data_IF_317644827552
#
_entry.id   IF_317644827552
#
_cell.length_a   1.000
_cell.length_b   1.000
_cell.length_c   1.000
_cell.angle_alpha   90.00
_cell.angle_beta   90.00
_cell.angle_gamma   90.00
#
_symmetry.space_group_name_H-M   'P 1'
#
loop_
_entity.id
_entity.type
_entity.pdbx_description
1 polymer ?
#
# COMPACT_ATOMS: atom_id res chain seq x y z
N UNK A 1 -4.81 26.53 5.54
CA UNK A 1 -4.22 25.03 5.27
C UNK A 1 -5.60 24.25 4.70
N UNK A 2 -5.77 24.36 3.02
CA UNK A 2 -6.56 23.39 2.47
C UNK A 2 -5.82 22.33 2.80
N UNK A 3 -7.07 21.52 3.00
CA UNK A 3 -6.42 20.16 2.64
C UNK A 3 -6.95 19.79 0.93
N UNK A 4 -6.01 18.76 0.75
CA UNK A 4 -6.29 18.11 -0.78
C UNK A 4 -7.85 17.68 -0.50
N UNK A 5 -8.79 17.80 -0.96
CA UNK A 5 -10.16 17.34 -0.83
C UNK A 5 -10.15 17.04 -2.45
N UNK A 6 -10.51 15.22 -2.65
CA UNK A 6 -10.65 15.01 -3.78
C UNK A 6 -12.02 13.98 -3.38
N UNK A 7 -12.92 15.34 -3.93
CA UNK A 7 -14.41 15.56 -3.84
C UNK A 7 -15.28 15.29 -5.15
N UNK A 8 -16.54 15.25 -5.10
CA UNK A 8 -17.61 15.61 -5.86
C UNK A 8 -18.27 16.83 -5.41
N UNK A 9 -18.42 17.65 -5.60
CA UNK A 9 -19.36 19.22 -5.50
C UNK A 9 -21.11 18.57 -4.61
N UNK A 10 -21.10 17.50 -4.88
CA UNK A 10 -21.92 16.77 -4.53
C UNK A 10 -22.25 16.32 -2.91
N UNK A 11 -20.50 15.88 -3.02
CA UNK A 11 -20.59 14.88 -1.83
C UNK A 11 -20.00 16.03 -0.78
N UNK A 12 -19.43 16.66 -0.68
CA UNK A 12 -19.55 17.99 0.59
C UNK A 12 -20.71 18.72 0.65
N UNK A 13 -21.85 18.55 0.06
CA UNK A 13 -22.92 19.52 0.56
C UNK A 13 -23.66 18.82 1.59
N UNK A 14 -23.53 17.20 1.27
CA UNK A 14 -24.34 15.95 1.84
C UNK A 14 -23.56 16.16 3.67
N UNK A 15 -22.17 15.90 3.71
CA UNK A 15 -21.74 15.84 5.02
C UNK A 15 -19.82 16.45 4.64
N UNK A 16 -20.14 17.55 5.70
CA UNK A 16 -18.97 17.93 5.89
C UNK A 16 -18.23 17.14 7.07
N UNK A 17 -16.67 17.25 6.59
CA UNK A 17 -15.66 16.48 7.60
C UNK A 17 -14.62 17.60 7.33
N UNK A 18 -14.43 17.10 8.69
CA UNK A 18 -12.98 18.24 9.35
C UNK A 18 -11.84 17.31 10.22
N UNK A 19 -10.94 17.69 9.93
CA UNK A 19 -9.37 16.83 10.90
C UNK A 19 -8.97 18.15 11.33
N UNK A 20 -8.85 17.77 13.18
CA UNK A 20 -8.39 18.79 13.57
C UNK A 20 -7.00 17.90 14.11
N UNK A 21 -5.27 18.39 14.62
CA UNK A 21 -4.26 17.59 14.69
C UNK A 21 -3.70 18.39 16.20
N UNK A 22 -3.86 17.61 17.15
CA UNK A 22 -3.37 18.77 18.78
C UNK A 22 -1.68 18.96 18.11
N UNK A 23 -1.46 20.18 18.13
CA UNK A 23 -0.45 20.62 18.32
C UNK A 23 0.72 20.57 19.00
N UNK A 24 0.81 19.87 20.18
CA UNK A 24 0.99 19.71 21.73
C UNK A 24 0.78 17.99 21.68
N UNK A 25 2.30 17.27 22.19
CA UNK A 25 1.98 15.79 21.94
C UNK A 25 1.57 15.43 23.36
N UNK A 26 -0.18 14.79 23.70
CA UNK A 26 -0.38 14.38 25.05
C UNK A 26 0.81 13.34 25.51
N UNK A 27 1.72 13.71 26.50
CA UNK A 27 1.77 12.35 26.98
C UNK A 27 0.96 11.92 28.28
N UNK A 28 0.58 11.01 27.60
CA UNK A 28 -0.84 9.96 28.68
C UNK A 28 -0.73 10.11 30.30
N UNK A 29 -1.03 11.16 30.83
CA UNK A 29 -1.56 11.24 32.18
C UNK A 29 -1.63 10.55 33.29
N UNK A 30 -2.12 9.11 33.12
CA UNK A 30 -2.49 7.71 33.58
C UNK A 30 -1.42 7.17 33.96
N UNK A 31 -0.17 7.16 33.57
CA UNK A 31 1.11 6.12 33.98
C UNK A 31 2.23 7.24 34.90
N UNK A 32 1.84 7.22 36.25
CA UNK A 32 3.02 7.90 36.78
C UNK A 32 2.67 6.75 38.17
N UNK A 33 2.95 5.55 37.75
CA UNK A 33 2.97 4.76 38.85
C UNK A 33 3.77 3.16 38.23
N UNK A 34 4.05 3.33 37.20
CA UNK A 34 5.21 1.92 36.47
C UNK A 34 6.40 2.80 35.72
N UNK A 35 7.55 2.82 35.34
CA UNK A 35 8.35 3.01 34.44
C UNK A 35 8.90 2.72 32.95
N UNK A 36 7.35 2.49 32.82
CA UNK A 36 7.82 2.40 31.23
C UNK A 36 7.38 3.43 30.77
N UNK A 37 8.07 4.07 29.75
CA UNK A 37 8.31 5.15 28.74
C UNK A 37 6.79 5.41 28.29
N UNK A 38 6.25 6.65 28.60
CA UNK A 38 5.39 7.14 27.47
C UNK A 38 5.45 7.55 26.27
N UNK A 39 5.32 6.68 25.40
CA UNK A 39 5.43 6.49 23.57
C UNK A 39 4.74 8.11 23.57
N UNK A 40 5.20 9.30 22.99
CA UNK A 40 4.48 10.58 22.41
C UNK A 40 3.32 9.97 21.85
N UNK A 41 2.06 10.49 21.85
CA UNK A 41 1.00 10.62 21.22
C UNK A 41 0.58 11.93 20.70
N UNK A 42 0.06 11.99 19.60
CA UNK A 42 -1.21 12.85 18.96
C UNK A 42 -2.03 12.82 18.87
N UNK A 43 -2.93 13.79 19.32
CA UNK A 43 -4.27 13.38 19.39
C UNK A 43 -5.36 14.12 18.42
N UNK A 44 -5.83 13.49 17.53
CA UNK A 44 -6.47 13.46 16.13
C UNK A 44 -7.96 13.35 16.00
N UNK A 45 -9.36 14.63 15.48
CA UNK A 45 -10.03 14.65 15.95
C UNK A 45 -10.70 14.58 14.76
N UNK A 46 -11.37 13.76 14.47
CA UNK A 46 -12.24 13.92 13.00
C UNK A 46 -14.17 13.91 13.34
N UNK A 47 -14.09 15.51 13.08
CA UNK A 47 -15.64 15.72 13.04
C UNK A 47 -16.70 15.25 11.54
N UNK A 48 -17.12 15.32 12.26
CA UNK A 48 -18.96 14.61 11.30
C UNK A 48 -19.92 15.58 11.63
N UNK A 49 -20.16 16.37 9.95
CA UNK A 49 -20.83 17.16 10.15
C UNK A 49 -22.04 17.05 9.12
N UNK A 50 -23.56 16.20 9.18
CA UNK A 50 -24.60 16.41 8.78
C UNK A 50 -25.34 17.16 7.95
N UNK A 51 -25.60 17.04 6.52
CA UNK A 51 -26.68 18.46 6.21
C UNK A 51 -27.54 17.46 6.27
N UNK A 52 -27.92 16.54 5.91
CA UNK A 52 -28.97 15.34 5.46
C UNK A 52 -28.79 14.24 6.45
N UNK A 53 -30.20 13.28 7.03
CA UNK A 53 -29.48 12.36 7.88
C UNK A 53 -28.92 11.50 7.11
N UNK A 54 -27.95 10.33 7.25
CA UNK A 54 -27.28 9.50 6.41
C UNK A 54 -27.33 7.92 7.11
N UNK A 55 -26.45 7.32 6.47
CA UNK A 55 -26.73 5.58 7.15
C UNK A 55 -25.55 5.02 6.41
N UNK A 56 -25.46 3.71 7.86
CA UNK A 56 -24.01 3.18 7.46
C UNK A 56 -22.82 3.54 7.07
N UNK A 57 -22.35 4.77 8.15
CA UNK A 57 -21.36 5.63 7.61
C UNK A 57 -20.01 5.25 8.08
N UNK A 58 -19.27 4.77 7.54
CA UNK A 58 -17.78 4.09 8.29
C UNK A 58 -16.26 5.13 8.21
N UNK A 59 -15.90 5.60 9.35
CA UNK A 59 -14.81 6.42 9.23
C UNK A 59 -13.29 5.34 9.08
N UNK A 60 -12.71 5.82 8.05
CA UNK A 60 -10.94 4.74 8.18
C UNK A 60 -10.19 5.79 8.36
N UNK A 61 -9.52 5.53 9.00
CA UNK A 61 -8.12 6.60 9.77
C UNK A 61 -6.76 5.29 9.14
N UNK A 62 -6.22 6.22 8.24
CA UNK A 62 -4.70 5.71 7.37
C UNK A 62 -3.69 6.70 7.56
N UNK A 63 -2.80 5.38 8.46
CA UNK A 63 -1.87 6.34 8.57
C UNK A 63 -0.35 5.17 8.33
N UNK A 64 0.70 5.93 7.70
CA UNK A 64 1.74 4.78 6.76
C UNK A 64 2.38 4.08 8.17
N UNK A 65 3.00 2.72 7.80
CA UNK A 65 4.08 2.27 8.72
C UNK A 65 5.39 2.81 8.49
N UNK A 66 5.71 3.60 9.71
CA UNK A 66 5.86 2.63 11.38
C UNK A 66 4.94 3.69 12.41
N UNK A 67 4.08 4.51 11.90
CA UNK A 67 3.07 4.88 12.55
C UNK A 67 1.64 4.60 12.91
N UNK A 68 1.27 4.00 13.64
CA UNK A 68 0.19 3.68 13.97
C UNK A 68 -1.19 4.28 14.84
N UNK A 69 -2.57 4.44 14.41
CA UNK A 69 -3.63 4.97 15.01
C UNK A 69 -3.66 3.88 15.66
N UNK A 70 -4.53 4.32 16.96
CA UNK A 70 -5.46 3.79 18.27
C UNK A 70 -6.83 3.01 17.48
N UNK A 71 -6.85 3.79 16.99
CA UNK A 71 -8.54 3.28 16.60
C UNK A 71 -8.53 3.76 14.88
N UNK A 72 -8.77 3.13 13.97
CA UNK A 72 -8.40 2.74 12.29
C UNK A 72 -9.80 3.07 11.67
N UNK A 73 -10.61 2.46 12.29
CA UNK A 73 -12.23 2.90 11.76
C UNK A 73 -13.21 3.05 12.94
N UNK A 74 -14.30 3.15 12.45
CA UNK A 74 -15.81 3.84 12.95
C UNK A 74 -16.43 3.31 12.48
N UNK A 75 -17.73 2.56 12.57
CA UNK A 75 -18.93 2.33 12.11
C UNK A 75 -19.96 3.14 12.66
N UNK A 76 -20.93 3.83 12.44
CA UNK A 76 -21.77 4.49 12.52
C UNK A 76 -23.14 4.33 12.07
N UNK A 77 -24.17 3.78 11.85
CA UNK A 77 -25.12 3.55 11.90
C UNK A 77 -26.12 4.32 11.12
N UNK A 78 -26.58 5.42 12.13
CA UNK A 78 -27.31 6.58 11.63
C UNK A 78 -26.55 8.16 11.94
N UNK A 79 -26.41 8.88 11.10
CA UNK A 79 -25.78 9.92 11.49
C UNK A 79 -26.57 11.29 11.18
N UNK A 80 -27.32 12.11 12.56
CA UNK A 80 -28.55 12.82 12.33
C UNK A 80 -27.91 14.02 13.01
N UNK A 81 -26.76 14.16 13.61
CA UNK A 81 -26.17 14.92 14.57
C UNK A 81 -25.02 15.35 14.03
N UNK A 82 -23.93 16.07 14.79
CA UNK A 82 -22.56 16.68 14.92
C UNK A 82 -22.08 15.26 15.30
N UNK A 83 -21.08 14.92 14.95
CA UNK A 83 -20.22 13.66 15.84
C UNK A 83 -18.37 13.87 16.13
N UNK A 84 -18.26 13.56 16.29
CA UNK A 84 -16.54 13.56 16.63
C UNK A 84 -15.46 12.02 16.93
N UNK A 85 -14.65 11.64 16.18
CA UNK A 85 -13.99 10.19 16.29
C UNK A 85 -12.59 11.47 16.23
N UNK A 86 -12.02 10.67 18.19
CA UNK A 86 -11.19 10.80 18.75
C UNK A 86 -10.15 9.32 18.28
N UNK A 87 -9.08 9.88 17.80
CA UNK A 87 -7.95 8.63 17.75
C UNK A 87 -6.27 9.52 18.19
N UNK A 88 -5.61 8.40 18.63
CA UNK A 88 -4.34 8.53 18.67
C UNK A 88 -3.33 8.26 17.75
N UNK A 89 -2.50 8.97 17.27
CA UNK A 89 -1.41 8.38 16.67
C UNK A 89 -0.26 8.32 16.98
N UNK A 90 0.88 7.34 16.98
CA UNK A 90 1.96 7.33 17.73
C UNK A 90 2.88 6.44 16.66
N UNK A 91 4.24 6.63 16.96
CA UNK A 91 5.26 5.60 16.47
C UNK A 91 5.41 4.50 17.60
N UNK A 92 5.00 3.65 15.99
CA UNK A 92 4.80 1.68 16.79
C UNK A 92 6.29 1.02 16.58
N UNK A 93 7.23 1.28 16.38
CA UNK A 93 8.48 0.65 16.38
C UNK A 93 9.35 2.47 16.10
N UNK A 94 10.47 2.61 16.65
CA UNK A 94 11.59 3.55 16.44
C UNK A 94 12.54 2.96 15.98
N UNK A 95 12.78 2.09 15.18
CA UNK A 95 13.98 1.47 14.55
C UNK A 95 13.73 1.88 13.11
N UNK A 96 12.21 2.04 12.86
CA UNK A 96 11.86 2.37 11.29
C UNK A 96 11.68 3.92 11.04
N UNK A 97 12.60 3.86 9.96
CA UNK A 97 12.17 5.47 9.44
C UNK A 97 10.62 6.11 8.93
N UNK A 98 10.40 7.01 8.93
CA UNK A 98 9.09 7.19 9.12
C UNK A 98 9.04 8.67 8.02
N UNK A 99 8.45 8.23 6.93
CA UNK A 99 9.07 8.79 5.06
C UNK A 99 7.79 10.04 5.54
N UNK A 100 6.64 9.97 5.91
CA UNK A 100 5.95 10.82 5.69
C UNK A 100 4.81 10.85 7.45
N UNK A 101 4.67 12.38 7.34
CA UNK A 101 3.97 12.69 8.58
C UNK A 101 2.17 12.57 8.22
N UNK A 102 1.06 12.41 7.08
CA UNK A 102 0.11 12.31 7.06
C UNK A 102 -0.61 11.33 7.48
N UNK A 103 -1.79 11.87 7.91
CA UNK A 103 -2.98 11.02 8.23
C UNK A 103 -3.76 11.22 7.58
N UNK A 104 -4.89 9.94 6.39
CA UNK A 104 -5.41 10.18 5.66
C UNK A 104 -6.97 9.58 6.63
N UNK A 105 -8.14 10.18 6.13
CA UNK A 105 -9.44 9.65 6.77
C UNK A 105 -10.06 9.31 5.56
N UNK A 106 -10.33 8.61 5.45
CA UNK A 106 -11.38 7.58 4.28
C UNK A 106 -12.82 7.89 4.74
N UNK A 107 -13.93 8.48 4.55
CA UNK A 107 -15.06 8.45 5.06
C UNK A 107 -16.16 8.12 3.97
N UNK A 108 -16.84 6.53 4.02
CA UNK A 108 -17.99 6.27 3.64
C UNK A 108 -19.37 6.41 4.13
N UNK A 109 -20.04 6.34 2.80
CA UNK A 109 -21.65 6.45 3.47
C UNK A 109 -22.79 6.05 2.51
N UNK A 110 -23.85 5.86 2.82
CA UNK A 110 -25.10 5.67 2.04
C UNK A 110 -25.74 6.62 2.11
N UNK A 111 -26.15 7.23 0.54
CA UNK A 111 -27.33 7.85 0.49
C UNK A 111 -28.51 7.52 1.19
N UNK A 112 -29.36 8.81 1.92
CA UNK A 112 -30.77 7.94 2.27
C UNK A 112 -31.60 8.39 0.44
N UNK A 113 -31.34 9.03 0.25
CA UNK A 113 -31.73 9.28 -1.61
C UNK A 113 -30.74 8.38 -2.04
N UNK A 114 -31.67 7.60 -2.53
CA UNK A 114 -31.24 6.63 -4.15
C UNK A 114 -30.40 5.28 -3.10
N UNK A 115 -29.86 5.53 -2.55
CA UNK A 115 -28.63 4.06 -1.34
C UNK A 115 -27.12 3.84 -2.37
N UNK A 116 -27.10 4.94 -2.68
CA UNK A 116 -25.85 5.34 -3.65
C UNK A 116 -24.17 5.29 -2.18
N UNK A 117 -23.45 4.45 -2.65
CA UNK A 117 -22.21 4.55 -2.05
C UNK A 117 -21.05 5.74 -2.79
N UNK A 118 -21.39 6.53 -1.24
CA UNK A 118 -20.30 7.62 -1.54
C UNK A 118 -18.91 7.58 -0.50
N UNK A 119 -18.02 8.65 -1.22
CA UNK A 119 -16.95 8.43 -0.52
C UNK A 119 -16.03 9.74 -0.30
N UNK A 120 -16.02 10.19 1.04
CA UNK A 120 -14.72 11.89 1.70
C UNK A 120 -13.55 11.35 1.38
N UNK A 121 -12.08 11.98 1.22
CA UNK A 121 -11.06 11.75 1.56
C UNK A 121 -10.39 12.63 2.07
N UNK A 122 -10.16 12.78 3.10
CA UNK A 122 -9.21 13.99 3.76
C UNK A 122 -7.98 13.63 4.14
N UNK A 123 -6.46 14.40 4.15
CA UNK A 123 -5.51 14.26 4.57
C UNK A 123 -4.77 15.53 5.59
N UNK A 124 -4.66 14.79 6.76
CA UNK A 124 -3.99 16.53 7.66
C UNK A 124 -2.37 15.74 7.71
N UNK A 125 -1.73 16.91 8.21
CA UNK A 125 0.00 16.38 8.50
C UNK A 125 -0.35 16.49 9.74
N UNK A 126 0.52 15.53 10.77
CA UNK A 126 0.92 15.57 11.95
C UNK A 126 2.20 16.67 12.27
N UNK A 127 2.78 16.83 13.87
CA UNK A 127 3.66 17.65 14.14
C UNK A 127 4.87 17.03 14.01
N UNK A 128 5.87 17.23 13.42
CA UNK A 128 7.18 16.97 13.64
C UNK A 128 7.73 16.07 15.18
N UNK A 129 7.63 17.10 16.19
CA UNK A 129 7.67 16.75 17.21
C UNK A 129 6.98 15.64 17.51
N UNK A 130 6.20 14.89 17.26
CA UNK A 130 5.59 13.48 17.22
C UNK A 130 6.92 12.34 17.05
N UNK A 131 7.84 12.81 16.44
CA UNK A 131 8.68 11.96 15.86
C UNK A 131 10.56 11.95 15.93
N UNK A 132 10.29 12.99 16.37
CA UNK A 132 11.87 14.18 16.53
C UNK A 132 11.92 14.92 17.59
N UNK A 133 12.89 14.69 18.39
CA UNK A 133 13.46 15.40 19.34
C UNK A 133 14.34 16.39 19.22
N UNK A 134 14.58 17.59 19.44
CA UNK A 134 15.61 18.42 19.51
C UNK A 134 17.29 18.03 20.09
N UNK A 135 18.42 17.66 19.81
CA UNK A 135 19.69 17.26 19.63
C UNK A 135 20.80 18.24 19.78
N UNK A 136 22.21 17.99 20.90
CA UNK A 136 23.43 18.80 20.46
C UNK A 136 23.58 18.76 18.85
N UNK A 137 24.84 19.53 18.13
CA UNK A 137 24.79 19.87 17.07
C UNK A 137 26.01 19.03 17.13
N UNK A 138 25.71 18.29 16.35
CA UNK A 138 26.61 17.31 15.60
C UNK A 138 27.59 17.80 14.24
N UNK A 139 28.69 18.03 14.64
CA UNK A 139 29.58 18.68 13.03
C UNK A 139 29.42 17.41 11.95
N UNK A 140 29.79 16.29 12.25
CA UNK A 140 30.29 15.14 11.03
C UNK A 140 28.99 14.25 10.81
N UNK A 141 28.77 13.68 9.41
CA UNK A 141 27.84 12.85 9.09
C UNK A 141 27.91 12.67 7.61
N UNK A 142 27.60 11.78 7.25
CA UNK A 142 28.07 10.62 6.09
C UNK A 142 27.42 11.37 5.33
N UNK A 143 25.85 11.40 5.18
CA UNK A 143 25.37 11.94 3.95
C UNK A 143 25.11 13.43 4.11
N UNK A 144 25.27 14.03 2.82
CA UNK A 144 25.24 15.62 3.11
C UNK A 144 24.37 16.13 1.99
N UNK A 145 23.34 16.79 1.81
CA UNK A 145 22.45 17.54 0.53
C UNK A 145 22.62 19.26 1.16
N UNK A 146 22.56 19.60 -0.15
CA UNK A 146 23.00 20.78 0.06
C UNK A 146 21.62 21.53 -1.03
N UNK A 147 20.67 22.25 -0.24
CA UNK A 147 19.70 23.18 -1.30
C UNK A 147 19.92 24.61 -1.29
N UNK A 148 19.63 25.17 -2.44
CA UNK A 148 19.85 26.70 -2.99
C UNK A 148 18.18 27.51 -2.91
N UNK A 149 18.44 28.72 -2.12
CA UNK A 149 17.22 29.63 -2.16
C UNK A 149 17.37 30.86 -2.89
N UNK A 150 16.59 31.24 -3.54
CA UNK A 150 16.72 32.53 -4.62
C UNK A 150 16.40 33.64 -3.00
N UNK A 151 16.11 33.27 -2.20
CA UNK A 151 15.80 34.66 -1.05
C UNK A 151 16.96 34.82 -0.37
N UNK A 152 17.38 35.25 0.60
CA UNK A 152 17.87 35.40 1.83
C UNK A 152 18.18 34.56 3.09
N UNK A 153 18.41 33.70 3.44
CA UNK A 153 18.52 32.72 4.38
C UNK A 153 17.39 33.39 5.35
N UNK A 154 16.19 32.95 5.76
CA UNK A 154 15.35 33.16 6.87
C UNK A 154 16.32 32.70 8.11
N UNK A 155 16.42 33.94 9.19
CA UNK A 155 17.45 33.99 9.87
C UNK A 155 17.31 32.27 10.69
N UNK A 156 18.01 31.40 10.52
CA UNK A 156 17.95 30.30 11.79
C UNK A 156 18.91 30.83 12.84
N UNK A 157 17.65 30.30 14.03
CA UNK A 157 17.67 31.52 15.16
C UNK A 157 16.28 31.52 15.41
N UNK A 158 15.72 32.24 14.41
CA UNK A 158 14.13 31.97 14.23
C UNK A 158 13.76 30.21 14.08
N UNK A 159 14.87 29.53 13.49
CA UNK A 159 15.36 28.21 13.21
C UNK A 159 16.42 27.86 13.96
N UNK A 160 17.83 27.70 13.42
CA UNK A 160 18.79 27.49 14.28
C UNK A 160 20.43 28.08 13.77
N UNK A 161 20.83 29.05 14.97
CA UNK A 161 22.03 30.26 14.18
C UNK A 161 23.09 29.81 13.47
N UNK A 162 23.37 30.21 11.95
CA UNK A 162 24.00 30.14 11.38
C UNK A 162 24.46 30.84 10.16
N UNK A 163 26.01 31.51 9.84
CA UNK A 163 25.89 32.78 8.90
C UNK A 163 26.37 32.46 7.49
N UNK A 164 25.37 33.82 6.27
CA UNK A 164 25.14 33.87 5.37
C UNK A 164 25.74 33.33 4.38
N UNK A 165 24.69 32.19 3.70
CA UNK A 165 24.88 31.75 2.62
C UNK A 165 23.27 31.47 2.26
N UNK A 166 23.30 31.99 1.24
CA UNK A 166 22.16 31.35 0.57
C UNK A 166 21.54 29.78 0.19
N UNK A 167 22.35 29.14 1.16
CA UNK A 167 21.99 27.15 0.87
C UNK A 167 21.77 26.73 2.36
N UNK A 168 20.79 25.42 2.21
CA UNK A 168 20.29 25.33 3.60
C UNK A 168 21.85 23.88 3.59
N UNK A 169 22.23 23.17 4.02
CA UNK A 169 23.01 22.15 3.82
C UNK A 169 22.04 21.13 5.26
N UNK A 170 21.91 20.22 4.92
CA UNK A 170 21.01 19.01 5.90
C UNK A 170 22.43 17.87 5.57
N UNK A 171 22.31 17.36 7.31
CA UNK A 171 23.44 16.23 6.73
C UNK A 171 22.87 14.86 7.97
N UNK A 172 23.23 14.15 7.83
CA UNK A 172 22.44 12.61 8.84
C UNK A 172 23.67 11.33 8.16
N UNK A 173 23.69 10.59 9.52
CA UNK A 173 24.49 9.23 9.05
C UNK A 173 23.82 8.28 8.00
N UNK A 174 22.16 8.61 7.80
CA UNK A 174 21.59 7.39 7.12
C UNK A 174 20.61 8.67 6.17
N UNK A 175 21.38 8.22 4.87
CA UNK A 175 20.32 9.20 3.78
C UNK A 175 18.72 8.64 3.92
N UNK A 176 18.32 7.60 4.20
CA UNK A 176 16.54 7.54 4.51
C UNK A 176 16.00 8.89 5.72
N UNK A 177 16.45 9.10 6.84
CA UNK A 177 16.19 9.77 7.40
C UNK A 177 16.27 11.55 7.37
N UNK A 178 17.12 11.63 6.49
CA UNK A 178 16.83 12.76 5.25
C UNK A 178 15.87 13.59 4.93
N UNK A 179 15.15 12.37 4.47
CA UNK A 179 14.07 12.42 3.63
C UNK A 179 12.39 13.14 4.88
N UNK A 180 12.47 12.71 5.42
CA UNK A 180 11.39 13.70 6.51
C UNK A 180 11.86 14.77 6.58
N UNK A 181 13.24 15.25 7.00
CA UNK A 181 13.41 16.47 6.90
C UNK A 181 13.77 17.54 5.89
N UNK A 182 14.16 16.87 4.84
CA UNK A 182 14.24 17.90 3.82
C UNK A 182 12.92 18.11 3.31
N UNK A 183 11.72 17.00 3.65
CA UNK A 183 10.29 17.78 2.99
C UNK A 183 9.63 18.45 3.98
N UNK A 184 9.95 18.41 5.30
CA UNK A 184 9.20 19.28 5.96
C UNK A 184 10.69 20.80 5.99
N UNK A 185 11.03 21.05 5.79
CA UNK A 185 12.09 21.99 5.58
C UNK A 185 11.32 22.59 4.36
N UNK A 186 11.44 21.86 3.49
CA UNK A 186 10.61 22.70 2.17
C UNK A 186 9.31 22.72 1.86
N UNK A 187 8.82 22.26 2.55
CA UNK A 187 6.97 22.74 3.28
C UNK A 187 7.29 24.05 3.78
N UNK A 188 7.88 24.10 4.93
CA UNK A 188 7.64 25.40 6.39
C UNK A 188 8.91 26.48 5.52
N UNK A 189 9.58 26.16 4.24
CA UNK A 189 10.27 27.54 3.57
C UNK A 189 9.20 27.94 2.24
N UNK A 190 8.24 27.02 2.30
CA UNK A 190 7.09 27.37 0.64
C UNK A 190 6.09 27.62 1.80
N UNK A 191 5.78 27.70 2.73
CA UNK A 191 4.55 28.25 3.85
C UNK A 191 5.58 29.57 4.67
N UNK A 192 6.35 29.44 4.93
CA UNK A 192 7.03 30.92 5.20
C UNK A 192 7.01 32.23 4.16
N UNK A 193 8.30 31.45 2.41
CA UNK A 193 7.71 32.30 1.90
C UNK A 193 6.94 32.88 0.90
N UNK A 194 5.57 31.89 1.07
CA UNK A 194 4.14 32.53 0.64
C UNK A 194 3.99 33.78 -0.06
N UNK A 195 4.06 34.55 0.85
CA UNK A 195 3.72 36.06 1.05
C UNK A 195 4.67 36.80 -0.11
N UNK A 196 6.02 36.41 -0.57
CA UNK A 196 6.98 37.17 -1.42
C UNK A 196 6.85 36.25 -2.80
N UNK A 197 6.66 36.32 -3.98
CA UNK A 197 6.36 35.91 -5.33
C UNK A 197 7.15 35.64 -5.92
N UNK A 198 7.71 34.27 -6.31
CA UNK A 198 9.24 33.75 -6.84
C UNK A 198 9.78 32.86 -5.70
N UNK A 199 9.26 32.84 -4.88
CA UNK A 199 10.21 31.41 -3.90
C UNK A 199 10.70 30.45 -4.72
N UNK A 200 11.85 30.02 -5.08
CA UNK A 200 12.08 28.87 -5.97
C UNK A 200 13.57 28.37 -4.56
N UNK A 201 13.12 26.82 -4.86
CA UNK A 201 14.05 26.25 -3.82
C UNK A 201 14.90 25.16 -4.91
N UNK A 202 16.26 25.02 -4.99
CA UNK A 202 16.70 24.07 -6.30
C UNK A 202 17.53 23.06 -5.74
N UNK A 203 17.58 21.94 -6.12
CA UNK A 203 18.50 21.29 -6.02
C UNK A 203 19.54 20.88 -7.55
N UNK A 204 20.85 21.11 -6.95
CA UNK A 204 22.13 21.01 -8.23
C UNK A 204 23.17 19.89 -7.83
N UNK A 205 23.39 19.03 -7.31
CA UNK A 205 23.94 18.46 -7.28
C UNK A 205 23.34 16.95 -7.86
N UNK A 206 24.38 16.23 -7.53
CA UNK A 206 23.95 14.45 -8.23
C UNK A 206 23.34 13.63 -7.28
N UNK A 207 22.32 13.18 -7.54
CA UNK A 207 21.10 12.12 -6.95
C UNK A 207 21.48 10.86 -6.29
N UNK A 208 21.30 10.75 -5.56
CA UNK A 208 22.08 9.05 -4.85
C UNK A 208 21.51 8.16 -4.79
N UNK A 209 21.93 7.76 -6.29
CA UNK A 209 21.06 6.50 -7.26
C UNK A 209 21.60 5.20 -6.43
N UNK A 210 22.84 5.06 -6.33
CA UNK A 210 23.85 3.94 -5.53
C UNK A 210 23.23 3.36 -4.59
N UNK A 211 22.99 4.89 -3.56
CA UNK A 211 22.21 4.05 -1.86
C UNK A 211 20.86 3.98 -2.30
N UNK A 212 20.21 4.15 -3.12
CA UNK A 212 19.01 3.47 -3.31
C UNK A 212 18.65 2.28 -3.58
N UNK A 213 19.76 1.65 -4.78
CA UNK A 213 20.22 0.62 -5.08
C UNK A 213 20.69 -0.85 -3.75
N UNK A 214 21.40 0.21 -2.75
CA UNK A 214 21.71 -0.68 -1.69
C UNK A 214 20.69 -0.73 -1.00
N UNK A 215 19.76 -0.17 -0.98
CA UNK A 215 18.34 -0.06 0.10
C UNK A 215 17.43 -0.97 -0.65
N UNK A 216 17.51 -0.90 -1.92
CA UNK A 216 16.25 -1.82 -2.80
C UNK A 216 16.73 -3.07 -2.38
N UNK A 217 18.28 -2.90 -3.01
CA UNK A 217 18.95 -4.83 -2.76
C UNK A 217 18.24 -5.21 -1.40
N UNK A 218 18.91 -4.38 -0.02
CA UNK A 218 18.08 -5.16 1.11
C UNK A 218 17.11 -5.36 1.43
N UNK A 219 15.58 -4.31 0.68
CA UNK A 219 14.32 -5.08 0.68
C UNK A 219 14.60 -6.54 0.07
N UNK A 220 14.76 -6.35 -1.09
CA UNK A 220 14.68 -7.37 -2.19
C UNK A 220 15.26 -8.79 -1.71
N UNK A 221 16.64 -8.65 -1.24
CA UNK A 221 17.60 -10.08 0.06
C UNK A 221 16.58 -10.37 1.27
N UNK A 222 15.95 -9.18 1.90
CA UNK A 222 15.21 -9.78 3.31
C UNK A 222 13.50 -10.12 2.68
N UNK A 223 12.83 -9.82 1.73
CA UNK A 223 12.09 -10.45 1.04
C UNK A 223 12.13 -11.99 0.23
N UNK A 224 13.37 -12.13 -0.31
CA UNK A 224 13.60 -13.27 -0.64
C UNK A 224 13.83 -14.54 0.90
N UNK A 225 14.61 -14.05 1.55
CA UNK A 225 14.89 -14.39 3.10
C UNK A 225 13.43 -14.99 3.79
N UNK A 226 12.45 -13.75 3.99
CA UNK A 226 11.48 -14.40 4.67
C UNK A 226 10.51 -14.99 3.79
N UNK A 227 10.79 -15.38 2.75
CA UNK A 227 9.82 -16.56 1.53
C UNK A 227 10.48 -17.94 1.96
N UNK A 228 12.08 -18.15 2.14
CA UNK A 228 12.24 -19.06 2.56
C UNK A 228 12.80 -19.79 3.90
N UNK A 229 12.31 -18.70 5.17
CA UNK A 229 11.54 -19.26 6.37
C UNK A 229 10.01 -19.55 6.41
N UNK A 230 9.70 -18.81 5.36
CA UNK A 230 7.96 -19.02 5.54
C UNK A 230 7.91 -20.33 4.76
N UNK A 231 8.13 -20.88 3.78
CA UNK A 231 8.38 -22.20 3.21
C UNK A 231 8.96 -23.12 4.14
N UNK A 232 10.12 -23.11 5.15
CA UNK A 232 10.71 -24.02 5.71
C UNK A 232 9.50 -24.17 7.11
N UNK A 233 8.89 -23.10 7.46
CA UNK A 233 7.97 -23.61 8.13
C UNK A 233 7.04 -24.41 7.84
N UNK A 234 6.34 -23.80 6.33
CA UNK A 234 5.48 -24.60 5.88
C UNK A 234 5.46 -26.41 6.12
N UNK A 235 7.16 -26.65 5.68
CA UNK A 235 7.70 -27.80 5.73
C UNK A 235 7.75 -28.33 6.91
N UNK A 236 8.23 -27.97 7.46
CA UNK A 236 8.26 -28.58 9.56
C UNK A 236 7.02 -28.58 10.20
N UNK A 237 5.83 -27.77 9.91
CA UNK A 237 4.28 -28.08 10.43
C UNK A 237 3.73 -29.42 9.72
N UNK A 238 4.25 -29.64 8.26
CA UNK A 238 3.75 -30.59 7.30
C UNK A 238 4.18 -31.65 7.81
N UNK A 239 5.71 -31.89 8.27
CA UNK A 239 6.57 -33.38 9.04
C UNK A 239 5.59 -33.16 10.32
N UNK A 240 5.47 -32.01 10.96
CA UNK A 240 4.91 -32.30 12.37
C UNK A 240 3.78 -33.28 12.26
N UNK A 241 2.38 -32.71 11.29
CA UNK A 241 1.14 -32.87 11.69
C UNK A 241 1.18 -34.53 10.62
N UNK A 242 2.57 -34.71 10.17
CA UNK A 242 2.52 -36.24 9.73
C UNK A 242 2.78 -37.14 10.90
N UNK A 243 3.87 -36.81 11.45
CA UNK A 243 4.01 -37.23 12.44
C UNK A 243 2.62 -37.65 13.84
N UNK A 244 2.34 -36.25 13.93
CA UNK A 244 1.25 -36.16 15.19
C UNK A 244 -0.19 -37.31 14.67
N UNK A 245 -0.65 -37.72 13.23
CA UNK A 245 -1.23 -38.29 12.99
C UNK A 245 -0.53 -40.05 13.01
N UNK A 246 1.10 -40.41 13.07
CA UNK A 246 1.66 -41.97 12.79
C UNK A 246 1.37 -41.93 14.56
N UNK A 247 1.43 -41.31 15.61
CA UNK A 247 1.16 -41.07 16.89
C UNK A 247 -0.33 -41.33 16.88
N UNK A 248 -1.22 -40.66 16.85
CA UNK A 248 -2.74 -41.31 16.97
C UNK A 248 -3.19 -42.48 16.29
N UNK A 249 -2.51 -42.71 15.44
CA UNK A 249 -2.57 -44.24 14.86
C UNK A 249 -1.93 -45.32 15.50
N UNK A 250 -0.78 -45.15 15.98
CA UNK A 250 -0.44 -45.99 17.09
C UNK A 250 -0.94 -46.42 18.31
N UNK A 251 -1.73 -44.72 19.14
CA UNK A 251 -1.74 -45.30 20.33
C UNK A 251 -3.21 -45.75 20.40
N UNK A 252 -3.98 -45.56 19.06
CA UNK A 252 -4.75 -46.20 18.74
C UNK A 252 -5.03 -47.90 18.96
N UNK A 253 -4.04 -48.40 18.51
CA UNK A 253 -3.35 -49.52 18.17
C UNK A 253 -3.56 -50.69 19.16
N UNK A 254 -3.72 -51.65 19.61
CA UNK A 254 -4.26 -52.38 20.90
C UNK A 254 -2.70 -53.35 21.53
N UNK A 255 -2.04 -53.36 20.23
CA UNK A 255 -0.50 -53.61 20.71
C UNK A 255 0.58 -52.89 20.98
N UNK A 256 1.52 -53.14 22.31
CA UNK A 256 2.43 -52.04 22.72
C UNK A 256 3.60 -52.29 22.25
N UNK A 257 3.97 -51.27 20.81
CA UNK A 257 4.80 -50.93 20.23
C UNK A 257 5.73 -50.56 21.10
N UNK A 258 6.93 -49.63 21.02
CA UNK A 258 7.87 -48.52 21.51
C UNK A 258 7.36 -47.36 20.65
N UNK A 259 6.64 -46.21 21.14
CA UNK A 259 6.63 -44.87 21.16
C UNK A 259 7.43 -43.69 21.07
N UNK A 260 8.54 -44.11 22.21
CA UNK A 260 9.73 -43.47 22.63
C UNK A 260 9.89 -42.09 21.37
N UNK A 261 10.98 -42.99 20.53
CA UNK A 261 11.36 -42.52 19.41
C UNK A 261 10.99 -41.34 18.19
N UNK A 262 9.45 -41.70 17.89
CA UNK A 262 8.54 -40.95 17.74
C UNK A 262 7.67 -39.58 18.64
N UNK A 263 8.07 -39.79 20.11
CA UNK A 263 7.89 -38.67 20.94
C UNK A 263 8.76 -38.06 21.11
N UNK A 264 9.91 -38.56 20.82
CA UNK A 264 11.52 -37.76 20.98
C UNK A 264 11.44 -36.83 19.53
N UNK A 265 10.94 -37.46 18.10
CA UNK A 265 10.78 -36.47 17.15
C UNK A 265 9.80 -35.89 17.10
N UNK A 266 9.18 -35.86 17.83
CA UNK A 266 7.11 -35.01 18.02
C UNK A 266 8.09 -33.79 18.53
N UNK A 267 8.76 -34.35 19.62
CA UNK A 267 9.35 -32.87 20.50
C UNK A 267 10.25 -31.92 19.77
N UNK A 268 11.25 -32.93 18.97
CA UNK A 268 12.34 -32.16 18.30
C UNK A 268 11.68 -31.19 16.91
N UNK A 269 10.84 -32.08 16.75
CA UNK A 269 10.12 -31.16 15.47
C UNK A 269 9.19 -29.21 16.00
N UNK A 270 9.13 -30.02 17.18
CA UNK A 270 8.43 -28.71 17.84
C UNK A 270 9.09 -27.65 18.10
N UNK A 271 10.12 -28.26 18.44
CA UNK A 271 11.08 -27.14 19.01
C UNK A 271 11.95 -26.26 17.58
N UNK A 272 12.22 -26.66 16.65
CA UNK A 272 12.23 -26.67 15.12
C UNK A 272 11.67 -25.81 14.59
N UNK A 273 9.96 -26.18 15.01
CA UNK A 273 8.94 -25.27 14.56
C UNK A 273 8.73 -23.95 15.54
N UNK A 274 9.31 -24.25 16.63
CA UNK A 274 9.46 -22.44 17.22
C UNK A 274 10.43 -21.58 16.57
N UNK A 275 11.67 -22.20 16.72
CA UNK A 275 12.99 -21.68 16.08
C UNK A 275 12.62 -20.65 14.79
N UNK A 276 12.18 -21.36 13.48
CA UNK A 276 11.64 -21.10 12.51
C UNK A 276 10.68 -20.02 12.66
N UNK A 277 9.83 -19.81 13.65
CA UNK A 277 8.79 -19.09 13.50
C UNK A 277 9.57 -17.49 14.45
N UNK A 278 10.49 -18.36 15.04
CA UNK A 278 11.39 -17.06 16.00
C UNK A 278 11.88 -15.68 14.68
N UNK A 279 12.28 -16.67 13.88
CA UNK A 279 13.31 -16.30 13.01
C UNK A 279 12.55 -16.12 12.11
N UNK A 280 11.71 -16.07 11.69
CA UNK A 280 10.69 -15.37 10.37
C UNK A 280 9.95 -14.42 11.28
N UNK A 281 9.36 -14.24 12.72
CA UNK A 281 9.03 -12.72 13.11
C UNK A 281 10.30 -11.32 13.55
N UNK A 282 11.91 -12.25 13.38
CA UNK A 282 12.87 -11.37 12.82
C UNK A 282 13.19 -10.72 11.67
N UNK A 283 12.66 -11.83 10.84
CA UNK A 283 13.32 -11.61 9.54
C UNK A 283 11.62 -10.54 8.87
N UNK A 284 10.64 -10.38 9.20
CA UNK A 284 9.59 -9.83 9.21
C UNK A 284 9.28 -8.42 9.83
N UNK A 285 10.20 -8.34 11.19
CA UNK A 285 10.42 -7.14 11.77
C UNK A 285 11.50 -6.38 10.85
N UNK A 286 12.72 -7.24 9.84
CA UNK A 286 13.70 -6.44 9.43
C UNK A 286 13.58 -6.21 7.91
N UNK A 287 12.42 -6.63 7.41
CA UNK A 287 11.68 -6.39 5.98
C UNK A 287 10.78 -5.39 6.39
N UNK A 288 10.40 -4.65 6.95
CA UNK A 288 9.43 -3.60 7.84
C UNK A 288 10.64 -2.61 7.48
N UNK A 289 11.09 -3.02 8.15
CA UNK A 289 12.41 -1.52 8.58
C UNK A 289 13.30 -1.57 6.96
N UNK A 290 13.49 -2.50 5.93
CA UNK A 290 14.30 -2.08 4.95
C UNK A 290 13.23 -1.37 4.35
N UNK A 291 11.91 -1.85 4.02
CA UNK A 291 10.55 -1.33 3.47
C UNK A 291 10.68 0.15 3.62
N UNK A 292 10.51 0.40 5.10
CA UNK A 292 10.53 2.09 5.25
C UNK A 292 11.82 2.63 4.96
N UNK A 293 13.18 2.05 4.94
CA UNK A 293 14.21 2.77 4.56
C UNK A 293 13.98 2.86 2.73
N UNK A 294 13.22 2.05 2.17
CA UNK A 294 13.35 2.43 0.58
C UNK A 294 12.60 3.37 0.58
N UNK A 295 11.30 3.17 1.02
CA UNK A 295 10.72 4.25 1.01
C UNK A 295 10.96 5.97 1.18
N UNK A 296 11.43 5.90 2.03
CA UNK A 296 12.12 7.47 2.56
C UNK A 296 12.98 8.22 1.31
N UNK A 297 13.81 6.60 0.90
CA UNK A 297 14.82 6.85 -0.04
C UNK A 297 14.17 7.35 -1.18
N UNK A 298 13.08 6.68 -1.91
CA UNK A 298 12.54 6.92 -2.89
C UNK A 298 11.63 7.86 -2.69
N UNK A 299 11.31 8.59 -1.55
CA UNK A 299 10.67 9.94 -1.49
C UNK A 299 11.52 11.07 -1.49
N UNK A 300 12.65 10.94 -1.20
CA UNK A 300 13.57 11.93 -0.90
C UNK A 300 13.93 12.17 -2.37
N UNK A 301 14.54 11.14 -3.19
CA UNK A 301 14.73 11.04 -4.60
C UNK A 301 13.79 11.68 -5.84
N UNK A 302 12.13 11.69 -5.27
CA UNK A 302 10.98 12.56 -5.74
C UNK A 302 11.08 13.50 -5.44
N UNK A 303 11.26 14.13 -4.32
CA UNK A 303 11.48 15.23 -3.60
C UNK A 303 12.55 16.04 -4.03
N UNK A 304 14.13 15.59 -4.22
CA UNK A 304 14.82 16.35 -5.13
C UNK A 304 14.99 16.31 -6.58
N UNK A 305 14.08 15.42 -7.28
CA UNK A 305 13.62 15.69 -8.76
C UNK A 305 13.02 16.57 -8.77
N UNK A 306 12.06 17.28 -8.14
CA UNK A 306 10.39 18.17 -8.05
C UNK A 306 11.69 19.50 -7.85
N UNK A 307 12.85 19.40 -7.08
CA UNK A 307 13.50 20.68 -6.73
C UNK A 307 14.50 21.02 -7.71
N UNK A 308 14.77 20.07 -8.91
CA UNK A 308 15.84 20.38 -9.96
C UNK A 308 14.72 20.89 -11.16
N UNK A 309 13.44 20.80 -11.34
CA UNK A 309 12.53 21.54 -12.33
C UNK A 309 12.83 21.49 -13.69
N UNK A 310 13.09 20.26 -13.88
CA UNK A 310 13.60 19.77 -15.29
C UNK A 310 12.20 18.86 -16.13
N UNK A 311 11.15 18.86 -15.80
CA UNK A 311 9.67 18.22 -16.05
C UNK A 311 8.74 18.65 -16.05
N UNK A 312 7.41 18.42 -16.72
CA UNK A 312 6.54 18.85 -16.19
C UNK A 312 5.89 18.17 -14.90
N UNK A 313 4.93 18.45 -14.15
CA UNK A 313 4.29 18.70 -13.10
C UNK A 313 3.54 17.17 -13.21
N UNK A 314 2.77 16.07 -14.41
CA UNK A 314 2.45 15.65 -14.07
C UNK A 314 3.26 14.15 -14.66
N UNK A 315 4.20 14.52 -15.24
CA UNK A 315 5.17 13.07 -15.15
C UNK A 315 6.34 13.31 -13.88
N UNK A 316 6.48 14.35 -13.06
CA UNK A 316 6.43 13.78 -11.69
C UNK A 316 5.22 12.78 -11.00
N UNK A 317 4.11 13.08 -11.28
CA UNK A 317 3.28 12.66 -10.66
C UNK A 317 3.01 11.48 -11.06
N UNK A 318 3.37 11.02 -12.11
CA UNK A 318 3.66 10.27 -12.92
C UNK A 318 4.25 8.93 -12.07
N UNK A 319 5.64 9.72 -12.02
CA UNK A 319 6.67 8.92 -11.36
C UNK A 319 6.69 8.83 -10.07
N UNK A 320 5.73 9.61 -9.26
CA UNK A 320 5.18 9.45 -7.67
C UNK A 320 4.47 8.17 -7.66
N UNK A 321 3.34 8.45 -8.74
CA UNK A 321 2.34 6.89 -8.85
C UNK A 321 3.10 5.48 -8.98
N UNK A 322 4.03 5.67 -10.10
CA UNK A 322 4.72 4.52 -10.24
C UNK A 322 5.73 3.83 -9.35
N UNK A 323 6.62 4.95 -8.61
CA UNK A 323 7.37 4.24 -6.68
C UNK A 323 6.99 4.29 -6.07
N UNK A 324 5.33 4.54 -5.91
CA UNK A 324 4.44 3.91 -4.60
C UNK A 324 4.85 4.35 -3.27
N UNK A 325 3.93 5.60 -2.63
CA UNK A 325 4.44 5.86 -1.56
C UNK A 325 4.28 4.34 -0.45
N UNK A 326 3.69 3.36 -0.83
CA UNK A 326 3.40 2.40 -0.12
C UNK A 326 4.03 0.66 -0.37
N UNK A 327 5.04 0.10 0.21
CA UNK A 327 5.28 -1.01 0.20
C UNK A 327 4.29 -1.75 0.41
N UNK A 328 3.73 -2.79 -0.52
CA UNK A 328 2.61 -4.03 -0.52
C UNK A 328 4.08 -5.60 -0.39
N UNK A 329 3.42 -6.05 0.88
CA UNK A 329 3.93 -7.14 0.72
C UNK A 329 2.99 -8.91 0.71
N UNK A 330 2.16 -8.58 -0.46
CA UNK A 330 1.39 -9.66 -0.72
C UNK A 330 2.07 -10.95 -1.35
N UNK A 331 1.55 -12.61 -0.76
CA UNK A 331 2.48 -13.36 -0.97
C UNK A 331 2.75 -14.07 -2.45
N UNK A 332 2.16 -13.20 -3.43
CA UNK A 332 2.38 -13.86 -4.76
C UNK A 332 3.07 -12.36 -5.34
N UNK A 333 2.48 -10.97 -5.15
CA UNK A 333 3.23 -10.20 -6.06
C UNK A 333 3.73 -8.89 -5.09
N UNK A 334 4.99 -8.84 -5.27
CA UNK A 334 5.52 -7.69 -3.88
C UNK A 334 5.73 -6.25 -5.22
N UNK A 335 6.23 -5.19 -4.06
CA UNK A 335 5.82 -4.02 -4.72
C UNK A 335 7.06 -3.64 -6.00
N UNK A 336 8.00 -4.52 -5.71
CA UNK A 336 9.39 -4.63 -6.60
C UNK A 336 8.54 -5.13 -8.28
N UNK A 337 7.82 -6.05 -8.27
CA UNK A 337 7.62 -6.31 -9.48
C UNK A 337 6.45 -5.66 -10.25
N UNK A 338 5.33 -4.72 -9.21
CA UNK A 338 4.73 -3.85 -9.40
C UNK A 338 5.36 -2.31 -9.87
N UNK A 339 6.37 -2.17 -9.28
CA UNK A 339 7.29 -1.08 -9.41
C UNK A 339 7.72 -0.91 -10.89
N UNK A 340 8.33 -2.56 -11.27
CA UNK A 340 9.36 -2.71 -12.58
C UNK A 340 8.09 -2.60 -13.60
N UNK A 341 6.86 -3.40 -13.61
CA UNK A 341 5.92 -3.08 -14.38
C UNK A 341 5.33 -1.75 -14.50
N UNK A 342 5.11 -0.81 -13.53
CA UNK A 342 4.83 0.45 -13.68
C UNK A 342 5.79 1.75 -14.45
N UNK A 343 7.01 1.24 -14.25
CA UNK A 343 7.95 1.61 -14.68
C UNK A 343 8.32 1.43 -16.45
N UNK A 344 8.44 0.37 -16.18
CA UNK A 344 8.50 0.06 -17.86
C UNK A 344 7.61 -0.16 -18.75
N UNK A 345 5.92 0.84 -18.27
CA UNK A 345 5.09 0.96 -18.79
C UNK A 345 5.34 2.44 -18.99
N UNK A 346 5.57 3.57 -17.73
CA UNK A 346 5.85 4.20 -18.01
C UNK A 346 7.16 5.21 -19.06
N UNK A 347 7.88 3.83 -19.42
CA UNK A 347 9.27 4.32 -19.99
C UNK A 347 8.72 3.67 -21.76
N UNK A 348 7.93 3.21 -22.19
CA UNK A 348 7.29 3.23 -23.30
C UNK A 348 6.15 4.29 -23.56
N UNK A 349 5.61 4.70 -22.70
CA UNK A 349 4.66 5.82 -22.91
C UNK A 349 4.52 7.25 -22.92
N UNK A 350 5.36 7.73 -21.29
CA UNK A 350 5.36 8.97 -21.26
C UNK A 350 6.71 9.48 -21.40
N UNK A 351 7.55 8.88 -20.85
CA UNK A 351 9.13 8.84 -21.32
C UNK A 351 9.55 8.32 -22.32
N UNK A 352 9.19 7.65 -23.50
CA UNK A 352 9.12 7.04 -24.96
C UNK A 352 10.27 8.09 -25.59
N UNK A 353 11.45 7.64 -26.00
CA UNK A 353 12.44 7.83 -27.03
C UNK A 353 12.10 8.09 -28.33
N UNK A 354 10.66 7.00 -28.35
CA UNK A 354 10.30 7.06 -30.41
C UNK A 354 9.32 6.37 -30.21
N UNK A 355 8.47 7.08 -31.41
CA UNK A 355 7.15 6.53 -31.96
C UNK A 355 6.89 4.91 -32.00
N UNK A 356 8.14 4.41 -32.34
CA UNK A 356 8.27 2.58 -32.60
C UNK A 356 8.52 1.90 -31.03
N UNK A 357 8.99 3.09 -30.12
CA UNK A 357 8.63 2.05 -28.95
C UNK A 357 7.74 2.35 -28.38
N UNK A 358 6.57 3.50 -28.27
CA UNK A 358 5.07 3.70 -28.03
C UNK A 358 4.39 2.52 -28.77
N UNK A 359 4.78 1.88 -29.61
CA UNK A 359 4.15 0.58 -31.19
C UNK A 359 4.38 -0.74 -30.34
N UNK A 360 5.19 -0.82 -29.61
CA UNK A 360 5.53 -2.12 -28.61
C UNK A 360 4.66 -2.07 -27.46
N UNK A 361 3.06 -1.79 -27.34
CA UNK A 361 2.83 -2.24 -25.90
C UNK A 361 2.16 -3.52 -25.65
N UNK A 362 3.04 -4.17 -25.67
CA UNK A 362 2.50 -5.54 -25.28
C UNK A 362 2.01 -5.78 -23.86
N UNK A 363 0.95 -6.59 -23.28
CA UNK A 363 0.83 -6.76 -22.39
C UNK A 363 2.00 -7.09 -20.72
N UNK A 364 2.44 -5.94 -20.22
CA UNK A 364 3.28 -5.85 -19.28
C UNK A 364 2.61 -7.52 -18.27
N UNK A 365 2.99 -8.71 -18.34
CA UNK A 365 2.83 -9.72 -17.22
C UNK A 365 3.74 -9.86 -16.19
N UNK A 366 3.05 -9.34 -15.07
CA UNK A 366 3.78 -9.46 -13.87
C UNK A 366 4.12 -10.58 -13.37
N UNK A 367 5.57 -11.04 -13.71
CA UNK A 367 6.04 -12.16 -13.67
C UNK A 367 7.27 -11.93 -12.15
N UNK A 368 6.76 -12.71 -11.07
CA UNK A 368 7.86 -13.04 -10.25
C UNK A 368 9.40 -12.41 -10.92
N UNK A 369 10.00 -11.58 -9.84
CA UNK A 369 11.16 -10.58 -10.31
C UNK A 369 12.51 -12.02 -9.68
N UNK A 370 13.66 -12.37 -10.27
CA UNK A 370 14.07 -13.10 -10.00
C UNK A 370 16.11 -12.43 -9.92
N UNK A 371 16.11 -11.38 -10.14
CA UNK A 371 17.08 -10.49 -10.02
C UNK A 371 16.84 -9.23 -10.32
N UNK A 372 17.50 -8.19 -9.32
CA UNK A 372 16.83 -6.28 -9.36
C UNK A 372 17.97 -5.37 -10.33
N UNK A 373 19.07 -6.55 -10.87
CA UNK A 373 19.54 -5.50 -12.25
C UNK A 373 18.92 -5.22 -13.58
N UNK A 374 17.39 -5.21 -14.06
CA UNK A 374 16.31 -5.02 -14.81
C UNK A 374 16.20 -3.73 -14.26
N UNK A 375 15.82 -3.85 -12.67
CA UNK A 375 14.61 -2.98 -12.46
C UNK A 375 15.16 -1.64 -11.78
N UNK A 376 16.63 -2.02 -11.26
CA UNK A 376 17.73 -0.74 -11.50
C UNK A 376 18.00 -0.39 -12.41
N UNK A 377 18.00 -0.57 -13.85
CA UNK A 377 18.15 -0.28 -15.06
C UNK A 377 17.00 0.84 -15.56
N UNK A 378 15.92 -0.01 -15.41
CA UNK A 378 14.31 0.70 -15.40
C UNK A 378 14.02 2.67 -14.91
N UNK A 379 14.62 2.33 -13.58
CA UNK A 379 15.31 3.29 -12.40
C UNK A 379 15.67 4.38 -12.58
N UNK A 380 16.90 3.61 -13.07
CA UNK A 380 17.58 4.75 -13.72
C UNK A 380 17.37 5.40 -14.68
N UNK A 381 17.38 4.65 -16.08
CA UNK A 381 16.40 5.44 -17.15
C UNK A 381 15.40 5.76 -17.06
N UNK A 382 14.40 5.51 -16.31
CA UNK A 382 13.07 6.59 -15.48
C UNK A 382 13.93 8.37 -15.26
N UNK A 383 14.61 8.09 -14.16
CA UNK A 383 14.97 9.73 -13.59
C UNK A 383 16.01 10.09 -14.21
N UNK A 384 16.86 9.32 -15.26
CA UNK A 384 18.00 10.02 -16.28
C UNK A 384 17.00 10.66 -17.51
N UNK A 385 16.09 10.08 -18.23
CA UNK A 385 14.89 10.75 -18.97
C UNK A 385 14.20 11.94 -18.03
N UNK A 386 13.70 11.93 -17.02
CA UNK A 386 13.23 12.89 -16.35
C UNK A 386 14.22 14.01 -16.04
N UNK A 387 15.35 13.70 -15.56
CA UNK A 387 16.32 14.90 -15.26
C UNK A 387 16.74 15.78 -16.53
N UNK A 388 16.61 15.08 -17.39
CA UNK A 388 16.91 15.45 -19.27
C UNK A 388 15.80 15.89 -19.75
N UNK A 389 14.58 16.37 -19.67
CA UNK A 389 13.57 16.22 -20.17
C UNK A 389 13.14 17.68 -20.79
N UNK A 390 13.96 18.34 -21.55
CA UNK A 390 13.96 19.58 -22.48
C UNK A 390 12.72 19.23 -23.61
N UNK A 391 12.49 17.77 -23.76
CA UNK A 391 11.92 17.60 -24.82
C UNK A 391 10.38 17.26 -24.39
N UNK A 392 9.37 18.52 -24.72
CA UNK A 392 8.15 18.41 -24.47
C UNK A 392 7.22 17.68 -25.58
N UNK A 393 7.37 16.24 -25.61
CA UNK A 393 6.23 16.12 -27.05
C UNK A 393 5.43 16.07 -26.11
N UNK A 394 4.30 17.08 -26.55
CA UNK A 394 3.14 17.17 -26.24
C UNK A 394 2.08 16.24 -26.02
N UNK A 395 1.58 16.12 -24.69
CA UNK A 395 0.66 14.59 -24.60
C UNK A 395 -0.28 15.24 -25.41
N UNK A 396 -0.80 14.85 -26.60
CA UNK A 396 -2.39 14.81 -27.13
C UNK A 396 -2.89 13.88 -26.19
N UNK A 397 -3.75 14.26 -26.05
CA UNK A 397 -4.81 13.88 -25.28
C UNK A 397 -5.25 12.98 -26.23
N UNK A 398 -5.27 11.13 -26.30
CA UNK A 398 -5.46 10.65 -26.78
C UNK A 398 -7.15 10.73 -26.25
N UNK A 399 -8.27 11.45 -26.74
CA UNK A 399 -9.12 11.09 -26.57
C UNK A 399 -9.50 9.84 -27.22
N UNK A 400 -9.83 8.68 -26.61
CA UNK A 400 -9.66 7.41 -26.91
C UNK A 400 -10.97 6.75 -27.39
N UNK A 401 -11.18 7.32 -28.84
CA UNK A 401 -12.07 6.40 -29.94
C UNK A 401 -12.19 5.37 -29.31
N UNK A 402 -12.83 4.47 -28.98
CA UNK A 402 -12.52 3.18 -29.16
C UNK A 402 -13.79 2.98 -30.45
N UNK A 403 -13.69 3.60 -31.10
CA UNK A 403 -13.94 3.17 -32.88
C UNK A 403 -13.39 3.47 -33.57
N UNK A 404 -12.59 2.25 -34.00
CA UNK A 404 -12.13 2.48 -35.55
C UNK A 404 -11.70 0.68 -35.17
N UNK A 405 -11.92 -0.65 -34.91
CA UNK A 405 -12.02 -1.82 -36.02
C UNK A 405 -12.61 -1.67 -37.08
N UNK A 406 -11.29 -1.06 -38.24
CA UNK A 406 -11.67 -1.14 -39.58
C UNK A 406 -12.44 -2.39 -40.27
N UNK A 407 -13.62 -2.62 -40.10
CA UNK A 407 -14.08 -3.41 -41.18
C UNK A 407 -13.83 -3.13 -42.42
N UNK A 408 -13.11 -3.90 -43.20
CA UNK A 408 -13.03 -4.21 -44.99
C UNK A 408 -14.18 -4.15 -45.51
N UNK A 409 -14.71 -3.17 -45.85
CA UNK A 409 -15.27 -2.82 -46.82
C UNK A 409 -15.51 -2.65 -48.10
N UNK A 410 -16.39 -3.98 -48.69
CA UNK A 410 -17.11 -3.98 -49.88
C UNK A 410 -18.52 -3.52 -49.59
N UNK A 411 -18.94 -2.24 -50.53
CA UNK A 411 -20.36 -1.72 -50.59
C UNK A 411 -21.65 -3.00 -50.91
N UNK A 412 -22.75 -2.95 -50.54
CA UNK A 412 -23.78 -3.74 -51.54
C UNK A 412 -24.77 -2.61 -52.31
N UNK A 413 -25.45 -3.02 -53.02
CA UNK A 413 -26.27 -2.52 -54.38
C UNK A 413 -27.77 -2.30 -53.60
N UNK A 414 -28.62 -1.80 -54.05
CA UNK A 414 -29.61 -1.68 -53.68
C UNK A 414 -30.93 -2.46 -54.76
N UNK A 415 -31.85 -2.97 -54.23
CA UNK A 415 -33.43 -2.31 -54.93
C UNK A 415 -34.62 -2.99 -54.11
N UNK A 416 -35.62 -2.51 -54.10
CA UNK A 416 -36.61 -2.69 -53.19
C UNK A 416 -37.85 -3.64 -54.06
N UNK A 417 -39.19 -3.57 -53.27
CA UNK A 417 -40.00 -4.42 -52.47
C UNK A 417 -41.23 -5.01 -53.05
N UNK A 418 -41.64 -6.13 -51.64
CA UNK A 418 -43.25 -6.41 -51.12
C UNK A 418 -44.30 -6.55 -51.97
N UNK A 419 -45.01 -7.83 -52.05
CA UNK A 419 -45.67 -7.99 -51.45
C UNK A 419 -46.34 -9.39 -51.23
N UNK A 420 -46.65 -10.19 -49.67
CA UNK A 420 -48.05 -11.06 -49.75
C UNK A 420 -48.42 -12.63 -50.21
N UNK A 421 -48.32 -13.44 -49.62
CA UNK A 421 -49.56 -14.41 -49.85
C UNK A 421 -49.18 -15.95 -49.32
N UNK A 422 -50.27 -16.69 -48.79
CA UNK A 422 -51.08 -18.06 -48.42
C UNK A 422 -49.82 -18.72 -48.05
N UNK A 423 -50.91 -20.50 -48.06
CA UNK A 423 -50.65 -21.57 -46.93
C UNK A 423 -49.84 -22.25 -47.21
N UNK A 424 -49.52 -23.60 -46.26
CA UNK A 424 -49.41 -24.41 -46.04
C UNK A 424 -50.33 -25.72 -46.40
N UNK A 425 -49.42 -27.01 -46.68
CA UNK A 425 -49.28 -27.96 -46.16
C UNK A 425 -48.32 -29.05 -46.22
N UNK A 426 -48.07 -29.90 -44.98
CA UNK A 426 -47.77 -31.59 -44.70
C UNK A 426 -47.18 -32.08 -46.02
N UNK A 427 -46.02 -33.27 -45.37
CA UNK A 427 -46.04 -34.47 -44.35
C UNK A 427 -44.70 -34.93 -44.18
N UNK A 428 -45.08 -35.88 -43.22
CA UNK A 428 -44.41 -36.81 -42.93
C UNK A 428 -43.12 -37.62 -43.44
N UNK A 429 -42.14 -37.95 -42.54
CA UNK A 429 -41.64 -39.17 -42.01
C UNK A 429 -40.48 -40.11 -42.50
N UNK A 430 -39.36 -40.66 -42.32
CA UNK A 430 -38.95 -41.57 -42.06
C UNK A 430 -37.44 -41.82 -42.28
N UNK A 431 -36.02 -42.62 -41.30
CA UNK A 431 -35.42 -43.13 -41.75
C UNK A 431 -34.51 -42.90 -42.70
N UNK A 432 -32.28 -43.47 -42.27
CA UNK A 432 -32.27 -44.17 -41.36
C UNK A 432 -30.30 -44.57 -41.59
N UNK A 433 -29.73 -44.73 -40.49
CA UNK A 433 -28.50 -45.51 -40.28
C UNK A 433 -27.12 -44.80 -40.59
N UNK A 434 -26.90 -44.58 -39.68
CA UNK A 434 -25.45 -44.58 -38.91
C UNK A 434 -23.83 -44.83 -39.76
N UNK A 435 -22.64 -44.30 -39.61
CA UNK A 435 -21.48 -44.60 -38.44
C UNK A 435 -20.49 -43.54 -38.67
N UNK A 436 -20.21 -43.87 -36.88
CA UNK A 436 -19.05 -43.86 -36.23
C UNK A 436 -18.01 -42.77 -36.99
N UNK A 437 -17.23 -41.92 -36.42
CA UNK A 437 -15.70 -41.81 -35.65
C UNK A 437 -15.12 -40.16 -34.75
N UNK A 438 -14.30 -40.53 -33.96
CA UNK A 438 -14.48 -41.06 -32.38
C UNK A 438 -14.57 -39.96 -30.99
N UNK A 439 -13.70 -39.94 -30.40
CA UNK A 439 -13.67 -39.55 -28.61
C UNK A 439 -12.55 -38.66 -28.56
N UNK A 440 -12.77 -37.58 -28.21
CA UNK A 440 -11.95 -37.01 -27.14
C UNK A 440 -12.35 -35.43 -26.95
N UNK A 441 -12.43 -34.77 -26.06
CA UNK A 441 -12.59 -34.93 -24.89
C UNK A 441 -13.33 -33.75 -23.94
N UNK A 442 -14.56 -33.87 -23.49
CA UNK A 442 -15.10 -32.60 -22.55
C UNK A 442 -14.25 -32.31 -21.22
N UNK A 443 -14.63 -30.97 -20.81
CA UNK A 443 -14.72 -30.43 -19.15
C UNK A 443 -15.37 -29.37 -18.96
N UNK A 444 -16.66 -29.36 -19.19
CA UNK A 444 -17.53 -28.76 -18.32
C UNK A 444 -18.80 -29.62 -18.20
N UNK A 445 -19.38 -29.48 -16.97
CA UNK A 445 -20.78 -29.13 -16.88
C UNK A 445 -21.56 -30.65 -16.93
N UNK A 446 -22.53 -31.04 -16.07
CA UNK A 446 -23.24 -30.66 -15.26
C UNK A 446 -24.35 -31.30 -13.67
N UNK A 447 -24.73 -31.13 -12.87
CA UNK A 447 -25.84 -31.58 -12.02
C UNK A 447 -26.00 -33.43 -11.55
N UNK A 448 -25.35 -33.13 -10.19
CA UNK A 448 -26.41 -33.52 -9.14
C UNK A 448 -27.23 -34.92 -8.48
N UNK A 449 -27.25 -35.47 -7.64
CA UNK A 449 -27.88 -35.90 -6.62
C UNK A 449 -27.25 -35.97 -5.79
N UNK A 450 -27.98 -36.80 -4.42
CA UNK A 450 -29.19 -35.72 -3.96
C UNK A 450 -28.89 -36.85 -2.55
N UNK A 451 -29.99 -35.92 -1.38
CA UNK A 451 -30.74 -36.34 0.00
C UNK A 451 -29.04 -36.89 1.08
N UNK A 452 -29.46 -37.08 2.04
CA UNK A 452 -30.42 -35.75 2.95
C UNK A 452 -29.79 -35.04 4.00
N UNK A 453 -30.62 -33.92 4.52
CA UNK A 453 -30.32 -32.85 5.18
C UNK A 453 -29.86 -33.34 6.83
N UNK A 454 -28.75 -33.08 7.18
CA UNK A 454 -27.89 -33.31 8.36
C UNK A 454 -27.98 -31.75 9.34
N UNK A 455 -28.28 -31.35 10.41
CA UNK A 455 -27.94 -30.48 10.99
C UNK A 455 -26.46 -29.51 11.28
N UNK A 456 -26.39 -28.66 11.17
CA UNK A 456 -25.23 -28.18 10.75
C UNK A 456 -25.40 -26.19 11.58
N UNK A 457 -25.43 -25.94 12.69
CA UNK A 457 -26.10 -25.28 13.56
C UNK A 457 -26.12 -24.65 14.69
N UNK A 458 -24.76 -25.16 14.89
CA UNK A 458 -23.97 -25.22 16.57
C UNK A 458 -22.54 -25.60 16.53
N UNK A 459 -21.76 -24.96 16.07
CA UNK A 459 -20.39 -24.32 15.94
C UNK A 459 -19.82 -22.87 16.12
N UNK A 460 -20.57 -21.90 16.65
CA UNK A 460 -20.36 -20.23 17.04
C UNK A 460 -20.39 -20.54 18.66
N UNK A 461 -21.41 -21.59 19.65
CA UNK A 461 -21.53 -21.05 21.14
C UNK A 461 -20.75 -21.58 21.97
N UNK A 462 -19.64 -22.44 21.26
CA UNK A 462 -18.95 -23.36 21.97
C UNK A 462 -17.53 -22.79 22.41
N UNK A 463 -17.41 -21.35 21.87
CA UNK A 463 -15.84 -20.72 21.72
C UNK A 463 -15.59 -20.23 23.10
N UNK A 464 -16.57 -19.21 23.41
CA UNK A 464 -16.81 -18.00 24.47
C UNK A 464 -16.98 -18.56 25.95
N UNK A 465 -17.51 -19.97 25.72
CA UNK A 465 -17.84 -20.54 27.04
C UNK A 465 -16.87 -21.19 27.71
N UNK A 466 -15.10 -21.64 26.75
CA UNK A 466 -14.50 -22.04 27.68
C UNK A 466 -13.43 -20.78 27.83
N UNK A 467 -13.70 -19.43 27.80
CA UNK A 467 -12.75 -18.40 28.17
C UNK A 467 -13.04 -17.84 29.36
N UNK A 468 -14.75 -18.14 29.59
CA UNK A 468 -15.19 -17.66 31.42
C UNK A 468 -14.54 -18.60 32.24
N UNK A 469 -14.86 -19.99 31.96
CA UNK A 469 -14.37 -21.38 32.81
C UNK A 469 -12.93 -21.08 33.28
N UNK A 470 -11.93 -20.36 32.83
CA UNK A 470 -10.96 -20.28 32.98
C UNK A 470 -10.37 -19.36 33.71
N UNK A 471 -11.51 -18.20 34.36
CA UNK A 471 -11.03 -17.21 34.96
C UNK A 471 -11.34 -17.42 36.64
N UNK A 472 -12.24 -18.22 36.60
CA UNK A 472 -13.06 -18.91 38.59
C UNK A 472 -12.52 -19.55 39.07
N UNK A 473 -11.23 -20.25 38.60
CA UNK A 473 -10.56 -21.43 39.17
C UNK A 473 -8.76 -20.87 39.66
N UNK A 474 -9.00 -19.47 39.64
CA UNK A 474 -7.60 -19.16 40.28
C UNK A 474 -7.80 -18.10 41.52
N UNK A 475 -8.76 -17.97 42.06
CA UNK A 475 -9.24 -17.63 43.67
C UNK A 475 -9.46 -18.10 44.73
N UNK A 476 -8.90 -19.29 45.16
CA UNK A 476 -8.88 -20.00 45.80
C UNK A 476 -7.98 -21.21 46.39
N UNK A 477 -6.86 -20.70 46.52
CA UNK A 477 -5.86 -21.46 47.16
C UNK A 477 -4.88 -20.82 47.68
#
# INVERSE_FOLDING_TARGET
MEAATLTSTATERELGVSVSVSSHSELSAQCRASASASVPKCRVVVELLPSIPLSNLQVSIIVEPPLAATKTSCTISSLCEKSQVVTYVYLKDVRCDVANLQVRVVTSYMTSIGGFPRVLQITAQLPLALVASVCALVKEADFKITLNINQPPATLAQLFPAKSSQRYRLQADTLSTLSLFASQLVERLKKHFAKTKHFVCSYTSSLPMHELFTKLDAHFNNRINYKKLQDELGLRATQYRAIQRRLLTKFKDKTPSPISDLGTLLATTHGLILETADQLEQSMEGLQQASCQLICTCQLIILLLKMMDTASSEDFSDLEAALSSSVHHFHEQGWEEVTDAALAFLLRTSLAKSHKEKQRVTNSTVESMKDTTKFKKHISSAIDRLSKSTNILERKEGTGDFSNVSHSSHPPKIVSPIPEGVEVPTTDASNDMEITIPISSRFTERKASGIPRGRSALLHDHRDKILESTSEYNLKS
#
